data_IF_644935987326
#
_entry.id   IF_644935987326
#
_cell.length_a   1.000
_cell.length_b   1.000
_cell.length_c   1.000
_cell.angle_alpha   90.00
_cell.angle_beta   90.00
_cell.angle_gamma   90.00
#
_symmetry.space_group_name_H-M   'P 1'
#
loop_
_entity.id
_entity.type
_entity.pdbx_description
1 polymer ?
#
# COMPACT_ATOMS: atom_id res chain seq x y z
N UNK A 1 -15.50 6.62 -15.52
CA UNK A 1 -15.11 7.21 -14.50
C UNK A 1 -13.99 6.57 -13.21
N UNK A 2 -13.80 5.20 -13.00
CA UNK A 2 -13.17 4.78 -12.18
C UNK A 2 -11.64 4.58 -12.98
N UNK A 3 -11.19 3.65 -14.02
CA UNK A 3 -10.35 3.62 -14.60
C UNK A 3 -9.02 4.88 -14.38
N UNK A 4 -9.23 5.98 -14.49
CA UNK A 4 -8.78 7.55 -14.46
C UNK A 4 -8.37 7.42 -13.19
N UNK A 5 -8.98 7.20 -12.31
CA UNK A 5 -8.75 7.22 -10.73
C UNK A 5 -7.63 6.47 -10.13
N UNK A 6 -7.63 5.14 -10.85
CA UNK A 6 -6.99 4.37 -10.17
C UNK A 6 -5.18 4.64 -11.07
N UNK A 7 -5.13 5.32 -12.39
CA UNK A 7 -3.94 5.32 -13.06
C UNK A 7 -3.58 6.92 -12.23
N UNK A 8 -4.84 7.93 -11.83
CA UNK A 8 -4.10 8.92 -10.70
C UNK A 8 -3.50 8.90 -9.35
N UNK A 9 -3.88 7.46 -9.15
CA UNK A 9 -3.18 6.75 -7.47
C UNK A 9 -1.67 7.01 -7.87
N UNK A 10 -1.64 5.97 -9.28
CA UNK A 10 -0.46 5.92 -9.57
C UNK A 10 0.55 6.70 -9.76
N UNK A 11 0.33 7.49 -10.64
CA UNK A 11 1.14 8.98 -11.02
C UNK A 11 1.04 9.84 -9.45
N UNK A 12 0.08 10.07 -9.18
CA UNK A 12 0.43 10.86 -7.47
C UNK A 12 1.52 9.89 -7.16
N UNK A 13 1.92 8.68 -6.50
CA UNK A 13 2.75 7.61 -5.65
C UNK A 13 4.19 8.36 -6.49
N UNK A 14 4.30 8.12 -7.97
CA UNK A 14 4.93 9.05 -8.51
C UNK A 14 5.93 10.02 -8.63
N UNK A 15 4.77 10.75 -8.88
CA UNK A 15 5.34 12.52 -8.45
C UNK A 15 5.52 12.66 -6.92
N UNK A 16 4.82 12.12 -6.11
CA UNK A 16 5.39 12.15 -4.63
C UNK A 16 6.98 12.12 -4.43
N UNK A 17 7.06 11.00 -5.13
CA UNK A 17 8.42 10.28 -5.02
C UNK A 17 9.43 11.21 -5.44
N UNK A 18 9.12 11.64 -6.71
CA UNK A 18 9.69 12.89 -7.77
C UNK A 18 9.86 13.83 -6.90
N UNK A 19 9.01 14.44 -6.13
CA UNK A 19 8.80 16.10 -5.21
C UNK A 19 9.68 16.18 -4.62
N UNK A 20 10.01 14.68 -3.79
CA UNK A 20 11.10 14.31 -2.63
C UNK A 20 12.24 14.32 -3.12
N UNK A 21 12.71 13.46 -4.26
CA UNK A 21 14.11 13.03 -4.37
C UNK A 21 14.50 14.06 -5.35
N UNK A 22 13.75 15.11 -6.44
CA UNK A 22 14.37 16.18 -6.70
C UNK A 22 14.40 17.10 -5.58
N UNK A 23 14.35 17.09 -4.43
CA UNK A 23 14.35 18.23 -3.18
C UNK A 23 12.80 19.70 -3.65
N UNK A 24 12.34 19.42 -4.15
CA UNK A 24 11.20 20.15 -4.42
C UNK A 24 10.49 20.40 -3.33
N UNK A 25 10.16 19.86 -2.34
CA UNK A 25 9.16 19.38 -1.32
C UNK A 25 10.30 19.19 -0.50
N UNK A 26 10.22 18.85 0.86
CA UNK A 26 10.80 17.94 1.99
C UNK A 26 9.76 17.25 2.78
N UNK A 27 10.08 16.04 2.75
CA UNK A 27 9.49 14.76 2.88
C UNK A 27 8.28 14.65 3.80
N UNK A 28 8.88 15.78 4.92
CA UNK A 28 7.49 16.47 6.02
C UNK A 28 6.82 17.02 5.80
N UNK A 29 6.32 17.47 4.26
CA UNK A 29 5.85 18.44 3.24
C UNK A 29 4.74 17.68 2.28
N UNK A 30 5.20 16.78 2.34
CA UNK A 30 4.37 15.32 1.59
C UNK A 30 3.48 14.00 1.92
N UNK A 31 2.13 14.36 1.48
CA UNK A 31 0.81 13.74 2.33
C UNK A 31 0.60 12.76 1.15
N UNK A 32 0.79 11.50 1.16
CA UNK A 32 0.28 10.60 -0.15
C UNK A 32 -0.32 9.76 0.32
N UNK A 33 -1.95 10.12 -0.23
CA UNK A 33 -3.32 8.91 -0.35
C UNK A 33 -3.93 8.71 -1.35
N UNK A 34 -3.94 7.42 -1.40
CA UNK A 34 -4.22 7.26 -3.38
C UNK A 34 -5.56 6.00 -3.05
N UNK A 35 -6.42 6.13 -4.00
CA UNK A 35 -7.74 5.51 -3.86
C UNK A 35 -7.93 4.66 -5.03
N UNK A 36 -7.80 3.21 -4.38
CA UNK A 36 -7.66 1.61 -5.63
C UNK A 36 -6.03 2.08 -6.46
N UNK A 37 -5.19 2.33 -5.70
CA UNK A 37 -3.96 2.52 -6.53
C UNK A 37 -3.47 0.93 -6.79
N UNK A 38 -3.20 0.77 -7.91
CA UNK A 38 -2.27 -0.52 -8.99
C UNK A 38 -0.98 -0.24 -7.76
N UNK A 39 -0.53 -1.53 -8.15
CA UNK A 39 0.84 -1.66 -8.28
C UNK A 39 1.65 -1.10 -9.47
N UNK A 40 2.77 -0.02 -8.68
CA UNK A 40 3.63 0.53 -9.55
C UNK A 40 4.88 0.07 -10.12
N UNK A 41 5.44 -0.59 -9.17
CA UNK A 41 6.98 -1.02 -8.95
C UNK A 41 7.02 -2.29 -7.98
N UNK A 42 8.89 -2.49 -8.28
CA UNK A 42 9.38 -3.44 -7.83
C UNK A 42 9.18 -3.24 -6.02
N UNK A 43 9.73 -4.25 -5.52
CA UNK A 43 10.10 -4.29 -3.83
C UNK A 43 11.08 -2.91 -3.49
N UNK A 44 12.55 -2.61 -4.61
CA UNK A 44 13.13 -1.71 -3.91
C UNK A 44 12.63 -0.39 -4.34
N UNK A 45 11.78 0.02 -5.67
CA UNK A 45 10.99 1.54 -5.41
C UNK A 45 9.83 1.53 -4.45
N UNK A 46 9.47 0.63 -4.08
CA UNK A 46 8.33 0.14 -2.76
C UNK A 46 8.79 0.91 -1.07
N UNK A 47 9.89 0.37 -1.39
CA UNK A 47 10.64 0.13 -0.03
C UNK A 47 11.06 2.07 -0.07
N UNK A 48 12.21 2.60 -1.21
CA UNK A 48 12.10 4.19 -1.43
C UNK A 48 10.81 4.71 -1.13
N UNK A 49 9.98 4.49 -1.72
CA UNK A 49 8.51 5.45 -1.62
C UNK A 49 8.28 4.97 -0.08
N UNK A 50 8.46 4.10 0.72
CA UNK A 50 8.12 3.60 2.45
C UNK A 50 9.30 4.57 3.05
N UNK A 51 10.42 4.73 2.57
CA UNK A 51 11.86 5.53 3.31
C UNK A 51 11.47 6.65 3.20
N UNK A 52 11.07 7.36 1.81
CA UNK A 52 10.92 9.01 1.65
C UNK A 52 9.75 9.58 2.17
N UNK A 53 8.95 8.79 1.83
CA UNK A 53 7.60 8.93 2.31
C UNK A 53 6.82 8.50 3.57
N UNK A 54 7.31 8.48 4.94
CA UNK A 54 7.38 7.17 5.85
C UNK A 54 5.96 7.29 6.52
N UNK A 55 5.15 6.48 6.53
CA UNK A 55 4.45 6.18 7.38
C UNK A 55 4.92 6.30 8.90
N UNK A 56 4.85 7.73 9.70
CA UNK A 56 4.92 7.52 10.96
C UNK A 56 3.66 8.35 11.69
N UNK A 57 2.80 7.63 12.08
CA UNK A 57 1.92 8.04 13.39
C UNK A 57 2.48 8.72 14.78
N UNK A 58 2.82 10.20 14.31
CA UNK A 58 3.27 10.97 15.70
C UNK A 58 1.99 12.07 15.88
N UNK A 59 2.15 12.11 17.12
CA UNK A 59 0.70 12.88 17.79
C UNK A 59 0.76 14.19 16.54
N UNK A 60 1.74 14.97 15.76
CA UNK A 60 1.63 15.94 14.96
C UNK A 60 1.02 15.55 13.57
N UNK A 61 0.87 14.45 12.86
CA UNK A 61 0.41 14.21 11.75
C UNK A 61 1.52 14.83 10.61
N UNK A 62 2.62 15.12 10.75
CA UNK A 62 3.20 15.02 9.60
C UNK A 62 3.15 14.65 8.34
N UNK A 63 3.62 13.26 8.99
CA UNK A 63 3.92 12.27 7.33
C UNK A 63 2.68 11.12 7.83
N UNK A 64 1.97 10.85 6.39
CA UNK A 64 1.09 9.91 6.04
C UNK A 64 1.13 9.63 4.90
N UNK A 65 1.47 7.85 4.04
CA UNK A 65 1.56 6.83 2.96
C UNK A 65 -0.06 5.59 3.15
N UNK A 66 -1.00 6.36 2.40
CA UNK A 66 -1.88 5.54 2.61
C UNK A 66 -2.33 5.47 1.03
N UNK A 67 -2.94 4.12 0.99
CA UNK A 67 -3.59 3.20 0.12
C UNK A 67 -4.78 2.67 0.20
N UNK A 68 -5.77 3.83 0.37
CA UNK A 68 -7.49 2.93 0.30
C UNK A 68 -8.17 2.41 -0.77
N UNK A 69 -8.07 1.40 -0.60
CA UNK A 69 -8.59 -0.22 -1.14
C UNK A 69 -10.16 -0.31 -1.22
N UNK A 70 -10.70 -1.23 -1.91
CA UNK A 70 -12.41 -1.42 -1.92
C UNK A 70 -11.81 -2.59 -1.89
N UNK A 71 -12.62 -4.00 -1.21
CA UNK A 71 -12.22 -5.47 -1.00
C UNK A 71 -12.45 -6.06 -2.75
N UNK A 72 -13.26 -5.61 -3.01
CA UNK A 72 -13.72 -6.31 -4.58
C UNK A 72 -13.00 -5.21 -5.70
N UNK A 73 -12.35 -4.40 -5.26
CA UNK A 73 -11.44 -3.47 -6.39
C UNK A 73 -9.85 -4.76 -6.89
N UNK A 74 -10.39 -4.70 -7.88
CA UNK A 74 -9.33 -5.70 -8.31
C UNK A 74 -7.68 -5.17 -9.45
N UNK A 75 -8.38 -3.97 -9.65
CA UNK A 75 -7.27 -2.82 -10.04
C UNK A 75 -6.16 -2.65 -9.06
N UNK A 76 -6.65 -2.43 -8.24
CA UNK A 76 -5.31 -2.78 -6.94
C UNK A 76 -4.69 -3.57 -6.63
N UNK A 77 -5.27 -4.73 -7.17
CA UNK A 77 -4.16 -6.31 -6.80
C UNK A 77 -3.46 -6.22 -8.34
N UNK A 78 -3.58 -5.39 -9.21
CA UNK A 78 -2.95 -5.84 -10.68
C UNK A 78 -1.48 -5.07 -10.70
N UNK A 79 -0.72 -4.71 -11.33
CA UNK A 79 -0.26 -6.20 -12.02
C UNK A 79 0.45 -7.53 -10.64
N UNK A 80 0.12 -8.75 -10.72
CA UNK A 80 0.22 -9.40 -9.61
C UNK A 80 1.54 -9.61 -8.71
N UNK A 81 1.80 -9.97 -7.57
CA UNK A 81 2.92 -10.00 -7.07
C UNK A 81 2.97 -11.41 -7.01
N UNK A 82 4.82 -11.79 -6.86
CA UNK A 82 4.75 -13.20 -6.23
C UNK A 82 4.65 -13.60 -5.04
N UNK A 83 3.96 -14.68 -5.09
CA UNK A 83 3.88 -15.07 -3.49
C UNK A 83 5.25 -15.62 -2.87
N UNK A 84 5.02 -15.73 -1.28
CA UNK A 84 5.72 -16.18 -0.37
C UNK A 84 4.97 -17.73 -0.30
N UNK A 85 5.63 -18.69 -0.91
CA UNK A 85 5.32 -19.84 -0.97
C UNK A 85 5.63 -20.85 0.28
N UNK A 86 6.23 -20.13 1.08
CA UNK A 86 6.61 -20.96 2.40
C UNK A 86 5.58 -20.25 3.54
N UNK A 87 4.55 -20.01 3.06
CA UNK A 87 3.29 -19.60 4.29
C UNK A 87 2.38 -20.44 3.70
N UNK A 88 1.98 -21.16 4.99
CA UNK A 88 0.71 -22.62 4.60
C UNK A 88 -0.59 -22.02 4.10
N UNK A 89 -0.82 -20.75 4.38
CA UNK A 89 -1.84 -20.19 4.30
C UNK A 89 -2.42 -20.44 2.64
N UNK A 90 -3.65 -20.21 2.27
CA UNK A 90 -4.19 -20.00 0.97
C UNK A 90 -3.62 -18.37 0.45
N UNK A 91 -3.95 -17.55 1.48
CA UNK A 91 -3.72 -16.34 1.33
C UNK A 91 -2.12 -15.71 1.20
N UNK A 92 -1.65 -15.89 0.53
CA UNK A 92 -0.30 -15.73 0.64
C UNK A 92 0.51 -14.40 0.70
N UNK A 93 1.44 -14.07 1.48
CA UNK A 93 1.83 -12.54 1.34
C UNK A 93 2.83 -12.70 -0.11
N UNK A 94 3.24 -11.04 -0.55
CA UNK A 94 3.94 -11.36 -1.39
C UNK A 94 5.33 -11.08 -1.27
N UNK A 95 5.94 -11.98 -1.74
CA UNK A 95 7.67 -11.72 -1.49
C UNK A 95 8.11 -11.08 -1.54
N UNK A 96 9.19 -10.56 -0.78
CA UNK A 96 9.88 -9.22 -0.57
C UNK A 96 11.33 -9.82 -1.55
N UNK A 97 12.02 -8.75 -1.68
CA UNK A 97 13.19 -8.82 -2.62
C UNK A 97 13.08 -9.21 -3.83
N UNK A 98 12.18 -9.55 -4.91
CA UNK A 98 11.72 -9.61 -6.14
C UNK A 98 12.13 -8.20 -7.00
N UNK A 99 13.05 -8.08 -8.10
CA UNK A 99 12.51 -7.32 -9.00
C UNK A 99 11.67 -7.27 -10.05
N UNK A 100 11.38 -8.67 -10.23
CA UNK A 100 10.46 -8.83 -11.46
C UNK A 100 9.56 -8.81 -11.69
N UNK A 101 8.75 -8.61 -10.30
CA UNK A 101 7.49 -8.64 -9.63
C UNK A 101 6.95 -7.73 -8.89
N UNK A 102 6.28 -7.11 -9.49
CA UNK A 102 5.72 -5.28 -8.58
C UNK A 102 4.99 -5.83 -7.03
N UNK A 103 5.17 -4.90 -6.32
CA UNK A 103 5.06 -4.61 -4.92
C UNK A 103 4.00 -3.61 -4.18
N UNK A 104 3.84 -3.30 -3.61
CA UNK A 104 2.91 -1.97 -3.17
C UNK A 104 4.07 -1.53 -2.43
N UNK A 105 3.66 0.21 -2.18
CA UNK A 105 4.18 0.95 -1.35
C UNK A 105 2.77 1.31 -0.35
N UNK A 106 3.42 2.35 0.58
CA UNK A 106 2.80 2.48 2.07
C UNK A 106 2.12 1.30 2.78
N UNK A 107 0.73 1.84 3.90
CA UNK A 107 0.15 1.31 4.69
C UNK A 107 -1.53 1.33 3.72
N UNK A 108 -1.99 -0.20 3.68
CA UNK A 108 -2.93 -0.35 3.00
C UNK A 108 -4.49 0.13 3.87
N UNK A 109 -5.51 0.79 3.78
CA UNK A 109 -6.54 0.63 4.29
C UNK A 109 -7.67 0.23 3.23
N UNK A 110 -8.29 -1.26 4.15
CA UNK A 110 -8.95 -2.24 3.22
C UNK A 110 -10.53 -1.81 3.66
N UNK A 111 -11.34 -1.38 2.63
CA UNK A 111 -12.69 -0.88 3.13
C UNK A 111 -13.44 -1.83 2.80
N UNK A 112 -14.56 -3.24 3.90
CA UNK A 112 -15.13 -3.99 3.33
C UNK A 112 -16.56 -3.40 3.91
N UNK A 113 -17.56 -3.64 2.91
CA UNK A 113 -18.81 -3.36 2.62
C UNK A 113 -19.71 -2.95 3.97
N UNK A 114 -20.75 -1.82 4.06
CA UNK A 114 -21.81 -1.71 4.96
C UNK A 114 -21.44 -1.61 6.66
N UNK A 115 -19.99 -1.71 6.98
CA UNK A 115 -19.92 -1.42 8.16
C UNK A 115 -18.14 -0.76 8.13
N UNK A 116 -17.88 -0.21 8.81
CA UNK A 116 -16.55 0.86 8.77
C UNK A 116 -16.05 -0.32 9.82
N UNK A 117 -14.97 -1.31 8.84
CA UNK A 117 -13.83 -1.92 9.58
C UNK A 117 -12.77 -1.47 8.55
N UNK A 118 -11.99 -0.74 9.56
CA UNK A 118 -10.84 -0.23 8.99
C UNK A 118 -9.32 -1.40 9.08
N UNK A 119 -9.42 -2.41 8.40
CA UNK A 119 -8.51 -2.99 8.07
C UNK A 119 -6.83 -2.39 7.53
N UNK A 120 -5.82 -2.75 8.63
CA UNK A 120 -4.44 -1.78 8.31
C UNK A 120 -4.10 -3.30 7.78
N UNK A 121 -2.99 -3.33 6.43
CA UNK A 121 -1.98 -4.12 6.18
C UNK A 121 -0.92 -3.20 6.14
N UNK A 122 -0.34 -3.59 6.83
CA UNK A 122 1.30 -3.35 6.90
C UNK A 122 2.17 -3.13 5.63
N UNK A 123 2.99 -2.45 5.11
CA UNK A 123 3.81 -2.62 3.83
C UNK A 123 5.08 -4.25 4.16
N UNK A 124 5.18 -4.55 4.84
CA UNK A 124 5.81 -5.70 5.38
C UNK A 124 4.98 -7.14 5.33
N UNK A 125 3.53 -7.02 5.09
CA UNK A 125 3.15 -7.97 5.37
C UNK A 125 1.78 -8.46 4.26
N UNK A 126 2.19 -7.70 3.00
CA UNK A 126 0.95 -7.52 1.88
C UNK A 126 0.26 -8.64 1.84
N UNK A 127 -1.25 -8.58 2.10
CA UNK A 127 -1.91 -9.64 2.16
C UNK A 127 -2.57 -9.96 3.20
N UNK A 128 -1.76 -9.67 4.30
CA UNK A 128 -2.35 -10.68 6.16
C UNK A 128 -2.94 -9.30 6.31
N UNK A 129 -3.74 -9.18 6.81
CA UNK A 129 -4.85 -8.30 7.32
C UNK A 129 -4.95 -8.08 8.73
N UNK A 130 -4.26 -7.80 9.56
CA UNK A 130 -4.50 -7.64 10.90
C UNK A 130 -5.29 -6.94 11.68
N UNK A 131 -6.25 -7.00 11.92
CA UNK A 131 -7.25 -6.39 13.26
C UNK A 131 -6.48 -5.85 14.40
N UNK A 132 -6.60 -4.89 14.50
CA UNK A 132 -5.78 -3.92 15.52
C UNK A 132 -7.14 -3.68 16.37
N UNK A 133 -8.03 -4.57 16.70
CA UNK A 133 -9.07 -4.40 18.10
C UNK A 133 -9.30 -5.91 18.46
N UNK A 134 -7.77 -6.39 19.53
CA UNK A 134 -7.62 -7.67 20.31
C UNK A 134 -8.50 -8.92 19.67
N UNK A 135 -7.84 -9.30 18.39
CA UNK A 135 -8.12 -11.18 18.02
C UNK A 135 -7.43 -10.96 16.75
N UNK A 136 -6.33 -11.78 16.72
CA UNK A 136 -5.77 -12.43 15.72
C UNK A 136 -6.63 -13.25 14.97
N UNK A 137 -7.20 -12.74 13.99
CA UNK A 137 -7.65 -13.40 12.64
C UNK A 137 -7.20 -12.83 11.73
N UNK A 138 -6.11 -13.84 10.44
CA UNK A 138 -6.03 -13.82 9.66
C UNK A 138 -7.22 -13.97 8.90
N UNK A 139 -7.72 -12.92 7.62
CA UNK A 139 -9.02 -13.08 6.33
C UNK A 139 -8.32 -13.77 5.64
N UNK A 140 -8.78 -15.44 5.14
CA UNK A 140 -8.05 -15.81 4.04
C UNK A 140 -9.05 -15.81 3.18
N UNK A 141 -8.87 -16.02 1.93
CA UNK A 141 -9.32 -16.19 0.63
C UNK A 141 -8.36 -18.08 0.41
#
# INVERSE_FOLDING_TARGET
MQEEAYLGGAMASLAALRAVDEKLRQSSQVKLITFGQPRVGDFYLSRHINDVIPYRFNFRGDNFSFRVVNQMDIVAHLPACQKDESYPEKSKPCLGKNKDYAYHHGTEIWLVHFFIFFFFCFSHSQELWNFRANSQKSITF
#
